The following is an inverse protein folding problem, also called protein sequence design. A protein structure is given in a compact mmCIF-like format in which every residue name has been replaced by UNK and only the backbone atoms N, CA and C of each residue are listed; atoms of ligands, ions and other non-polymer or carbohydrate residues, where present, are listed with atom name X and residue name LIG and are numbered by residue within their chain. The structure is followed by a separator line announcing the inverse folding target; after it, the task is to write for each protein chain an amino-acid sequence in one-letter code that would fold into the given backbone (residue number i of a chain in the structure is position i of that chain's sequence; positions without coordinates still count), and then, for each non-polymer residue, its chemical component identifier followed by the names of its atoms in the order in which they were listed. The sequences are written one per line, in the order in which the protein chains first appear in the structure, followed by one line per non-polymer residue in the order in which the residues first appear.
data_IF_835597950049
#
_entry.id   IF_835597950049
#
_cell.length_a   1.000
_cell.length_b   1.000
_cell.length_c   1.000
_cell.angle_alpha   90.00
_cell.angle_beta   90.00
_cell.angle_gamma   90.00
#
_symmetry.space_group_name_H-M   'P 1'
#
loop_
_entity.id
_entity.type
_entity.pdbx_description
1 polymer ?
#
# COMPACT_ATOMS: atom_id res chain seq x y z
N UNK A 1 22.93 -36.84 64.76
CA UNK A 1 21.87 -37.02 63.85
C UNK A 1 21.62 -35.36 63.13
N UNK A 2 22.87 -35.88 61.57
CA UNK A 2 23.58 -34.34 60.80
C UNK A 2 22.46 -34.31 59.96
N UNK A 3 21.37 -33.38 60.10
CA UNK A 3 20.43 -32.75 58.70
C UNK A 3 21.36 -32.76 57.26
N UNK A 4 21.83 -33.21 56.52
CA UNK A 4 22.26 -32.41 54.97
C UNK A 4 21.19 -32.16 54.80
N UNK A 5 21.36 -30.33 54.25
CA UNK A 5 20.58 -29.45 53.62
C UNK A 5 20.91 -29.68 51.93
N UNK A 6 20.18 -30.08 51.24
CA UNK A 6 20.52 -30.26 50.13
C UNK A 6 19.97 -29.00 49.16
N UNK A 7 20.93 -27.99 48.63
CA UNK A 7 20.19 -26.45 48.06
C UNK A 7 20.72 -27.10 46.81
N UNK A 8 19.23 -27.35 45.71
CA UNK A 8 19.14 -27.76 44.48
C UNK A 8 19.20 -26.11 43.77
N UNK A 9 20.00 -25.94 43.43
CA UNK A 9 20.49 -24.61 42.45
C UNK A 9 19.90 -24.88 41.16
N UNK A 10 18.83 -24.65 40.71
CA UNK A 10 18.16 -24.41 39.36
C UNK A 10 19.23 -23.21 38.66
N UNK A 11 19.73 -23.38 38.03
CA UNK A 11 19.82 -22.42 37.17
C UNK A 11 18.63 -22.42 35.71
N UNK A 12 18.33 -21.26 36.03
CA UNK A 12 17.67 -20.58 34.76
C UNK A 12 18.70 -20.31 33.74
N UNK A 13 18.90 -21.20 32.16
CA UNK A 13 19.91 -20.41 31.05
C UNK A 13 18.58 -19.59 30.14
N UNK A 14 18.74 -18.51 31.27
CA UNK A 14 18.33 -17.30 30.37
C UNK A 14 18.95 -17.62 28.82
N UNK A 15 18.27 -17.90 27.96
CA UNK A 15 18.38 -18.07 26.67
C UNK A 15 18.62 -16.39 26.10
N UNK A 16 20.10 -15.56 25.91
CA UNK A 16 20.14 -14.14 25.52
C UNK A 16 19.69 -14.67 24.04
N UNK A 17 18.65 -14.57 23.41
CA UNK A 17 18.24 -14.69 21.91
C UNK A 17 19.99 -13.41 21.47
N UNK A 18 20.59 -13.71 20.74
CA UNK A 18 21.24 -12.72 20.54
C UNK A 18 20.62 -11.80 19.39
N UNK A 19 20.39 -10.53 19.98
CA UNK A 19 19.68 -9.36 18.44
C UNK A 19 20.33 -9.19 17.96
N UNK A 20 19.73 -10.34 16.70
CA UNK A 20 20.31 -10.04 15.08
C UNK A 20 20.27 -8.56 14.85
N UNK A 21 21.50 -8.50 14.42
CA UNK A 21 21.54 -6.98 14.08
C UNK A 21 20.71 -6.75 12.97
N UNK A 22 19.58 -6.02 12.68
CA UNK A 22 18.81 -5.64 11.50
C UNK A 22 19.75 -5.48 10.24
N UNK A 23 19.04 -5.71 8.79
CA UNK A 23 20.31 -5.74 8.22
C UNK A 23 19.34 -4.94 7.10
N UNK A 24 19.85 -4.63 6.18
CA UNK A 24 18.92 -3.88 4.89
C UNK A 24 19.82 -4.08 4.09
N UNK A 25 18.82 -4.31 3.00
CA UNK A 25 19.59 -4.87 1.59
C UNK A 25 18.72 -4.60 0.68
N UNK A 26 19.00 -4.09 -0.34
CA UNK A 26 18.92 -3.64 -1.92
C UNK A 26 18.94 -5.19 -2.68
N UNK A 27 17.26 -5.36 -2.73
CA UNK A 27 17.82 -7.24 -3.69
C UNK A 27 17.29 -7.13 -5.22
N UNK A 28 16.96 -5.95 -5.35
CA UNK A 28 16.90 -5.07 -7.03
C UNK A 28 17.26 -3.66 -7.09
N UNK A 29 17.74 -3.51 -7.93
CA UNK A 29 17.89 -2.21 -8.79
C UNK A 29 17.15 -1.89 -10.22
N UNK A 30 16.24 -1.02 -10.27
CA UNK A 30 15.59 -0.54 -11.62
C UNK A 30 16.55 -0.16 -12.32
N UNK A 31 16.61 -0.68 -13.43
CA UNK A 31 17.25 0.01 -14.85
C UNK A 31 16.66 1.33 -15.70
N UNK A 32 15.84 0.50 -15.67
CA UNK A 32 14.86 1.67 -16.94
C UNK A 32 14.63 0.79 -18.23
N UNK A 33 14.08 1.00 -18.77
CA UNK A 33 13.49 0.28 -20.30
C UNK A 33 12.44 -0.52 -20.07
N UNK A 34 12.67 -2.07 -20.82
CA UNK A 34 11.90 -3.12 -20.41
C UNK A 34 12.01 -3.16 -19.27
N UNK A 35 12.74 -3.36 -17.97
CA UNK A 35 12.70 -3.57 -16.65
C UNK A 35 11.93 -2.98 -15.77
N UNK A 36 11.89 -1.98 -16.03
CA UNK A 36 10.68 -0.53 -15.30
C UNK A 36 11.33 0.46 -15.04
N UNK A 37 11.01 1.31 -14.35
CA UNK A 37 11.70 2.59 -12.86
C UNK A 37 10.42 3.10 -12.69
N UNK A 38 11.04 3.79 -11.25
CA UNK A 38 10.00 4.15 -10.30
C UNK A 38 9.02 3.26 -9.68
N UNK A 39 9.29 2.49 -9.07
CA UNK A 39 8.53 1.67 -8.26
C UNK A 39 7.45 2.43 -6.98
N UNK A 40 6.57 2.85 -7.23
CA UNK A 40 5.62 3.38 -6.32
C UNK A 40 4.85 2.23 -5.63
N UNK A 41 4.19 1.34 -5.95
CA UNK A 41 3.38 0.60 -5.04
C UNK A 41 3.98 -0.32 -4.07
N UNK A 42 3.38 -1.32 -3.49
CA UNK A 42 3.84 -2.31 -3.09
C UNK A 42 3.87 -3.25 -3.47
N UNK A 43 4.35 -4.94 -2.99
CA UNK A 43 4.33 -6.20 -3.93
C UNK A 43 3.26 -6.92 -2.91
N UNK A 44 3.29 -7.69 -4.21
CA UNK A 44 2.53 -9.06 -3.43
C UNK A 44 3.02 -10.46 -3.13
N UNK A 45 3.08 -10.93 -2.08
CA UNK A 45 4.27 -11.92 -2.10
C UNK A 45 3.31 -13.64 -2.33
N UNK A 46 3.71 -14.46 -3.46
CA UNK A 46 2.84 -15.71 -3.62
C UNK A 46 3.12 -17.07 -3.01
N UNK A 47 3.80 -16.43 -1.48
CA UNK A 47 3.95 -17.49 -0.45
C UNK A 47 5.18 -18.69 -1.21
N UNK A 48 5.60 -18.47 -2.52
CA UNK A 48 6.19 -19.69 -2.74
C UNK A 48 7.79 -19.06 -3.15
N UNK A 49 8.56 -17.80 -2.70
CA UNK A 49 9.26 -16.92 -2.66
C UNK A 49 9.46 -16.05 -4.00
N UNK A 50 8.68 -16.00 -4.56
CA UNK A 50 8.18 -14.83 -5.31
C UNK A 50 7.49 -13.40 -4.75
N UNK A 51 8.12 -12.32 -5.42
CA UNK A 51 7.03 -10.82 -5.36
C UNK A 51 6.92 -10.93 -7.10
N UNK A 52 5.39 -9.78 -6.99
CA UNK A 52 5.10 -9.16 -7.70
C UNK A 52 4.56 -7.27 -7.26
N UNK A 53 4.93 -6.90 -8.33
CA UNK A 53 4.95 -5.09 -8.30
C UNK A 53 4.37 -4.46 -9.74
N UNK A 54 4.60 -3.24 -9.53
CA UNK A 54 3.89 -2.87 -10.69
C UNK A 54 5.24 -1.73 -10.55
N UNK A 55 5.56 -1.34 -11.70
CA UNK A 55 6.52 -0.31 -12.06
C UNK A 55 6.20 0.88 -13.09
N UNK A 56 5.99 2.18 -12.67
CA UNK A 56 4.94 3.31 -12.95
C UNK A 56 5.74 3.85 -14.55
N UNK A 57 6.75 3.67 -14.59
CA UNK A 57 7.44 3.97 -15.96
C UNK A 57 8.66 2.72 -16.61
N UNK A 58 8.89 2.93 -17.61
CA UNK A 58 9.39 1.77 -18.58
C UNK A 58 8.55 0.88 -19.49
N UNK A 59 9.10 -0.90 -19.79
CA UNK A 59 8.01 -1.45 -20.54
C UNK A 59 8.11 -0.39 -22.06
N UNK A 60 6.49 -0.05 -22.36
CA UNK A 60 6.93 -0.11 -24.25
C UNK A 60 7.21 1.68 -24.19
N UNK A 61 7.50 2.01 -25.05
CA UNK A 61 8.14 3.27 -25.07
C UNK A 61 7.66 3.91 -26.59
N UNK A 62 7.07 5.16 -26.77
CA UNK A 62 6.65 5.87 -28.58
C UNK A 62 5.40 5.69 -27.79
N UNK A 63 4.46 6.07 -29.21
CA UNK A 63 3.46 6.18 -29.14
C UNK A 63 2.74 7.42 -28.03
N UNK A 64 1.37 6.36 -27.42
CA UNK A 64 0.76 6.59 -26.00
C UNK A 64 2.12 6.85 -24.57
N UNK A 65 2.91 6.45 -25.32
CA UNK A 65 3.89 6.09 -24.21
C UNK A 65 4.77 7.06 -23.77
N UNK A 66 5.31 7.90 -24.48
CA UNK A 66 6.28 9.11 -24.90
C UNK A 66 7.72 8.13 -24.68
N UNK A 67 8.55 9.29 -24.19
CA UNK A 67 9.88 8.46 -24.18
C UNK A 67 10.50 7.36 -22.31
N UNK A 68 9.20 7.87 -21.83
CA UNK A 68 9.58 7.35 -20.02
C UNK A 68 8.87 5.72 -20.10
N UNK A 69 7.62 5.27 -20.84
CA UNK A 69 7.28 4.16 -21.06
C UNK A 69 5.68 4.18 -20.12
N UNK A 70 4.42 3.43 -20.50
CA UNK A 70 3.54 3.33 -19.20
C UNK A 70 3.74 2.88 -18.68
N UNK A 71 4.98 1.93 -17.91
CA UNK A 71 4.81 0.88 -17.12
C UNK A 71 4.74 -0.64 -17.21
N UNK A 72 4.56 -1.06 -16.23
CA UNK A 72 4.67 -2.28 -16.59
C UNK A 72 4.34 -3.31 -15.13
N UNK A 73 4.22 -4.48 -15.29
CA UNK A 73 3.92 -5.42 -14.03
C UNK A 73 5.14 -6.13 -14.30
N UNK A 74 5.56 -6.72 -13.25
CA UNK A 74 6.95 -7.76 -13.15
C UNK A 74 6.50 -8.35 -11.72
N UNK A 75 7.32 -9.61 -12.09
CA UNK A 75 7.80 -10.91 -11.37
C UNK A 75 8.68 -10.15 -10.68
N UNK A 76 9.00 -10.82 -9.20
CA UNK A 76 10.89 -10.73 -8.34
C UNK A 76 10.78 -11.84 -8.54
N UNK A 77 11.87 -13.12 -8.80
CA UNK A 77 12.18 -14.10 -8.40
C UNK A 77 13.73 -14.15 -7.47
N UNK A 78 14.15 -15.09 -6.42
CA UNK A 78 15.06 -15.32 -5.83
C UNK A 78 15.77 -16.83 -6.67
N UNK A 79 16.93 -16.43 -6.91
CA UNK A 79 17.66 -17.52 -7.77
C UNK A 79 18.83 -18.04 -7.18
N UNK A 80 19.60 -18.72 -7.72
CA UNK A 80 20.67 -19.38 -7.32
C UNK A 80 22.03 -18.22 -7.46
N UNK A 81 21.88 -17.40 -8.82
CA UNK A 81 22.48 -16.12 -8.77
C UNK A 81 22.05 -14.78 -8.38
N UNK A 82 21.31 -14.62 -7.00
CA UNK A 82 20.09 -13.57 -6.83
C UNK A 82 18.67 -13.35 -7.34
N UNK A 83 18.71 -12.09 -6.93
CA UNK A 83 16.97 -11.50 -7.41
C UNK A 83 17.25 -11.15 -9.03
N UNK A 84 15.98 -11.93 -9.34
CA UNK A 84 16.23 -11.71 -11.03
C UNK A 84 14.42 -11.37 -11.45
N UNK A 85 14.43 -9.66 -12.53
CA UNK A 85 13.02 -9.44 -12.69
C UNK A 85 12.70 -9.93 -13.71
N UNK A 86 11.38 -10.43 -13.98
CA UNK A 86 10.70 -10.94 -15.45
C UNK A 86 9.59 -9.73 -15.44
N UNK A 87 9.39 -9.07 -16.61
CA UNK A 87 8.75 -8.17 -16.97
C UNK A 87 7.61 -9.27 -17.37
N UNK A 88 6.13 -9.38 -16.56
CA UNK A 88 5.17 -10.56 -17.02
C UNK A 88 4.20 -9.15 -18.25
N UNK A 89 4.19 -7.81 -17.88
CA UNK A 89 3.38 -7.24 -18.90
C UNK A 89 3.47 -5.52 -19.15
N UNK A 90 3.36 -5.44 -20.35
CA UNK A 90 4.29 -3.78 -20.57
C UNK A 90 2.93 -3.28 -20.73
N UNK A 91 2.80 -1.82 -20.42
CA UNK A 91 1.46 -1.18 -20.93
C UNK A 91 1.71 -0.63 -22.19
N UNK A 92 0.68 -0.57 -23.34
CA UNK A 92 0.69 0.74 -24.36
C UNK A 92 0.25 1.93 -24.30
N UNK A 93 -0.45 2.20 -22.99
CA UNK A 93 -1.47 3.42 -23.30
C UNK A 93 -2.72 3.25 -24.34
N UNK A 94 -2.97 4.30 -24.40
CA UNK A 94 -4.33 4.31 -24.80
C UNK A 94 -5.65 3.71 -24.00
N UNK A 95 -5.99 2.40 -24.77
CA UNK A 95 -7.00 1.81 -24.45
C UNK A 95 -6.50 0.82 -23.46
N UNK A 96 -5.19 0.38 -23.39
CA UNK A 96 -4.79 -0.45 -22.95
C UNK A 96 -4.39 -0.25 -21.30
N UNK A 97 -4.24 0.84 -20.95
CA UNK A 97 -4.05 1.30 -19.49
C UNK A 97 -2.54 1.64 -19.67
N UNK A 98 -2.26 3.04 -18.49
CA UNK A 98 -1.09 3.47 -18.19
C UNK A 98 -0.69 3.76 -16.63
N UNK A 99 0.51 3.67 -16.67
CA UNK A 99 0.88 4.16 -14.97
C UNK A 99 0.53 3.67 -14.26
N UNK A 100 0.56 2.64 -13.54
CA UNK A 100 0.03 1.58 -13.03
C UNK A 100 1.07 2.33 -11.31
N UNK A 101 0.60 3.73 -10.96
CA UNK A 101 1.21 3.99 -9.92
C UNK A 101 1.58 3.45 -8.54
N UNK A 102 0.61 3.65 -7.53
CA UNK A 102 0.82 3.33 -6.07
C UNK A 102 -0.46 2.29 -6.20
N UNK A 103 -0.67 1.49 -7.18
CA UNK A 103 -1.73 0.11 -7.07
C UNK A 103 -1.03 -0.72 -7.59
N UNK A 104 -0.76 -1.32 -6.43
CA UNK A 104 0.06 -3.09 -6.72
C UNK A 104 -0.66 -3.86 -6.61
N UNK A 105 -0.45 -4.96 -7.33
CA UNK A 105 -1.26 -6.47 -7.89
C UNK A 105 -1.58 -7.15 -6.31
N UNK A 106 -2.82 -7.62 -7.03
CA UNK A 106 -3.56 -8.82 -5.87
C UNK A 106 -3.62 -9.94 -6.74
N UNK A 107 -3.92 -10.87 -6.00
CA UNK A 107 -4.24 -12.40 -5.87
C UNK A 107 -5.97 -12.06 -6.48
N UNK A 108 -6.45 -12.38 -7.18
CA UNK A 108 -7.94 -12.78 -6.92
C UNK A 108 -8.18 -14.18 -6.74
N UNK A 109 -9.44 -14.45 -6.44
CA UNK A 109 -9.94 -15.70 -5.84
C UNK A 109 -9.21 -16.96 -7.11
N UNK A 110 -9.18 -16.88 -8.36
CA UNK A 110 -8.40 -17.38 -9.17
C UNK A 110 -7.03 -17.50 -9.43
N UNK A 111 -6.73 -17.31 -8.62
CA UNK A 111 -5.00 -16.74 -8.67
C UNK A 111 -4.34 -15.91 -9.64
N UNK A 112 -5.33 -15.09 -10.73
CA UNK A 112 -4.78 -14.15 -11.59
C UNK A 112 -4.51 -13.34 -11.01
N UNK A 113 -3.95 -12.49 -11.79
CA UNK A 113 -3.42 -11.05 -11.04
C UNK A 113 -4.27 -10.16 -11.10
N UNK A 114 -4.34 -8.76 -10.67
CA UNK A 114 -5.73 -8.03 -10.77
C UNK A 114 -4.83 -6.57 -9.96
N UNK A 115 -5.32 -5.54 -10.96
CA UNK A 115 -4.58 -4.34 -10.35
C UNK A 115 -5.36 -3.18 -11.01
N UNK A 116 -4.88 -1.65 -10.98
CA UNK A 116 -5.51 -1.19 -11.80
C UNK A 116 -4.11 0.25 -12.49
N UNK A 117 -4.68 0.94 -13.59
CA UNK A 117 -3.58 1.72 -13.94
C UNK A 117 -4.29 3.02 -13.86
N UNK A 118 -3.39 4.08 -13.20
CA UNK A 118 -3.87 5.44 -13.38
C UNK A 118 -4.37 6.40 -14.86
N UNK A 119 -3.81 6.24 -15.58
CA UNK A 119 -3.90 6.46 -16.72
C UNK A 119 -4.74 5.01 -18.09
N UNK A 120 -4.93 5.55 -19.19
CA UNK A 120 -5.68 4.86 -20.29
C UNK A 120 -7.04 4.76 -20.29
N UNK A 121 -7.55 3.68 -20.56
CA UNK A 121 -8.65 3.17 -20.60
C UNK A 121 -9.21 4.22 -21.55
N UNK A 122 -10.41 5.04 -21.30
CA UNK A 122 -11.67 5.92 -21.36
C UNK A 122 -10.47 6.87 -22.02
N UNK A 123 -11.79 8.38 -22.41
CA UNK A 123 -11.27 9.35 -23.17
C UNK A 123 -10.95 10.83 -22.36
N UNK A 124 -10.65 10.66 -20.83
CA UNK A 124 -10.27 11.88 -20.51
C UNK A 124 -9.43 12.76 -20.81
N UNK A 125 -9.36 13.76 -21.15
CA UNK A 125 -8.68 14.81 -21.31
C UNK A 125 -7.33 14.56 -22.43
N UNK A 126 -7.50 13.41 -23.09
CA UNK A 126 -6.89 13.01 -23.94
C UNK A 126 -5.56 11.90 -23.04
N UNK A 127 -5.58 12.04 -22.05
CA UNK A 127 -4.70 10.92 -21.02
C UNK A 127 -5.27 9.27 -20.38
N UNK A 128 -7.01 9.14 -20.53
CA UNK A 128 -7.51 8.33 -20.20
C UNK A 128 -7.94 8.37 -18.41
N UNK A 129 -8.73 8.00 -18.07
CA UNK A 129 -9.15 8.04 -16.67
C UNK A 129 -8.70 6.66 -15.86
N UNK A 130 -8.26 6.19 -16.80
CA UNK A 130 -7.49 5.03 -15.49
C UNK A 130 -8.42 3.26 -16.15
N UNK A 131 -7.66 2.22 -15.70
CA UNK A 131 -8.12 1.04 -16.34
C UNK A 131 -8.15 -0.15 -14.61
N UNK A 132 -9.25 -1.02 -14.53
CA UNK A 132 -9.11 -2.13 -13.77
C UNK A 132 -8.57 -3.04 -14.62
N UNK A 133 -7.70 -3.80 -14.18
CA UNK A 133 -7.13 -5.00 -15.01
C UNK A 133 -6.68 -6.29 -14.76
N UNK A 134 -7.02 -7.10 -15.19
CA UNK A 134 -6.47 -8.39 -14.99
C UNK A 134 -5.37 -9.54 -15.83
N UNK A 135 -4.48 -10.25 -15.38
CA UNK A 135 -3.41 -10.94 -15.65
C UNK A 135 -3.63 -12.33 -15.61
N UNK A 136 -3.49 -13.04 -16.44
CA UNK A 136 -3.62 -14.68 -16.55
C UNK A 136 -2.78 -15.37 -16.96
N UNK A 137 -2.12 -15.82 -16.49
CA UNK A 137 -1.34 -16.87 -17.11
C UNK A 137 -1.65 -17.95 -18.21
N UNK A 138 -1.53 -17.37 -19.28
CA UNK A 138 -2.28 -18.69 -20.55
C UNK A 138 -1.07 -19.99 -20.36
N UNK A 139 -1.60 -21.28 -20.34
CA UNK A 139 -0.49 -22.36 -20.61
C UNK A 139 -1.19 -22.72 -22.04
N UNK A 140 0.08 -22.66 -22.57
CA UNK A 140 0.42 -23.77 -24.38
C UNK A 140 0.30 -22.23 -24.85
N UNK A 141 0.86 -21.48 -24.88
CA UNK A 141 1.15 -19.73 -25.98
C UNK A 141 2.38 -20.62 -26.67
N UNK A 142 1.87 -20.73 -28.18
CA UNK A 142 3.28 -21.53 -28.93
C UNK A 142 4.15 -20.32 -29.59
N UNK A 143 4.13 -19.04 -29.19
CA UNK A 143 4.36 -17.84 -30.12
C UNK A 143 5.35 -16.86 -29.09
N UNK A 144 6.37 -17.68 -28.43
CA UNK A 144 7.20 -17.33 -27.83
C UNK A 144 6.95 -15.49 -26.92
N UNK A 145 5.79 -14.82 -27.24
CA UNK A 145 5.28 -13.74 -26.46
C UNK A 145 5.23 -14.35 -24.49
N UNK A 146 4.89 -13.11 -24.16
CA UNK A 146 4.91 -13.01 -22.61
C UNK A 146 3.17 -14.36 -22.67
N UNK A 147 3.61 -15.59 -21.53
CA UNK A 147 2.53 -16.38 -21.09
C UNK A 147 1.45 -15.18 -20.67
N UNK A 148 1.57 -14.47 -19.97
CA UNK A 148 0.74 -13.66 -19.18
C UNK A 148 -0.31 -12.76 -20.45
N UNK A 149 -1.39 -12.70 -20.30
CA UNK A 149 -2.47 -12.27 -21.33
C UNK A 149 -3.33 -11.30 -20.23
N UNK A 150 -3.70 -10.36 -20.82
CA UNK A 150 -3.60 -8.66 -19.87
C UNK A 150 -5.32 -9.29 -20.50
N UNK A 151 -6.14 -8.74 -19.61
CA UNK A 151 -8.28 -8.34 -20.23
C UNK A 151 -8.63 -6.78 -18.87
N UNK A 152 -8.79 -5.69 -19.88
CA UNK A 152 -9.28 -4.74 -18.62
C UNK A 152 -10.31 -5.54 -18.85
N UNK A 153 -11.20 -5.29 -17.21
CA UNK A 153 -12.30 -5.49 -16.51
C UNK A 153 -13.38 -4.25 -16.22
N UNK A 154 -12.63 -3.18 -16.29
CA UNK A 154 -13.24 -1.70 -16.26
C UNK A 154 -12.45 -0.61 -17.15
N UNK A 155 -12.90 0.79 -17.60
CA UNK A 155 -12.21 1.97 -17.93
C UNK A 155 -12.94 2.38 -17.61
N UNK A 156 -12.59 3.40 -16.51
CA UNK A 156 -13.23 4.70 -16.16
C UNK A 156 -13.87 5.42 -17.30
N UNK A 157 -14.49 6.49 -16.94
CA UNK A 157 -15.03 7.68 -18.08
C UNK A 157 -15.01 8.57 -17.49
N UNK A 158 -14.71 9.06 -15.84
CA UNK A 158 -14.85 9.84 -15.46
C UNK A 158 -16.32 10.25 -14.40
N UNK A 159 -17.36 10.10 -15.11
CA UNK A 159 -18.71 9.95 -14.78
C UNK A 159 -18.53 8.78 -13.70
N UNK A 160 -17.74 8.01 -14.09
CA UNK A 160 -17.88 6.81 -12.92
C UNK A 160 -16.43 6.78 -12.34
N UNK A 161 -16.22 7.86 -12.32
CA UNK A 161 -14.81 7.53 -11.44
C UNK A 161 -13.20 7.75 -12.39
N UNK A 162 -12.35 8.14 -11.64
CA UNK A 162 -11.36 8.80 -12.89
C UNK A 162 -9.77 8.29 -12.00
N UNK A 163 -8.86 7.72 -12.24
CA UNK A 163 -7.31 7.53 -11.62
C UNK A 163 -7.49 6.81 -10.38
N UNK A 164 -7.56 5.39 -10.69
CA UNK A 164 -8.07 4.44 -9.85
C UNK A 164 -6.91 4.16 -8.87
N UNK A 165 -6.66 4.00 -7.26
CA UNK A 165 -5.49 4.00 -6.68
C UNK A 165 -5.54 3.29 -5.78
N UNK A 166 -4.84 2.76 -5.09
CA UNK A 166 -4.40 1.62 -4.21
C UNK A 166 -4.84 0.43 -4.76
N UNK A 167 -4.47 -0.64 -3.98
CA UNK A 167 -4.94 -1.87 -4.03
C UNK A 167 -6.55 -2.60 -4.03
N UNK A 168 -6.58 -3.30 -5.17
CA UNK A 168 -8.07 -3.90 -5.28
C UNK A 168 -7.83 -5.13 -3.74
N UNK A 169 -9.35 -4.73 -3.38
CA UNK A 169 -9.79 -6.22 -2.37
C UNK A 169 -10.52 -6.90 -2.86
N UNK A 170 -11.28 -8.20 -2.24
CA UNK A 170 -11.81 -9.00 -2.77
C UNK A 170 -13.15 -9.45 -1.93
N UNK A 171 -14.16 -8.84 -1.78
CA UNK A 171 -14.78 -9.98 -1.37
C UNK A 171 -15.24 -11.36 -1.04
N UNK A 172 -16.60 -11.90 -0.35
CA UNK A 172 -16.55 -13.34 -0.22
C UNK A 172 -16.84 -13.64 -1.57
N UNK A 173 -17.77 -13.43 -2.53
CA UNK A 173 -18.30 -13.38 -3.37
C UNK A 173 -17.18 -13.61 -4.54
N UNK A 174 -16.03 -13.05 -4.72
CA UNK A 174 -15.53 -12.79 -5.78
C UNK A 174 -15.11 -11.49 -6.40
N UNK A 175 -16.27 -10.16 -5.84
CA UNK A 175 -16.11 -8.99 -6.42
C UNK A 175 -15.19 -8.09 -5.86
N UNK A 176 -15.19 -7.51 -7.28
CA UNK A 176 -13.38 -6.34 -6.53
C UNK A 176 -13.74 -4.99 -6.47
N UNK A 177 -13.44 -4.46 -4.78
CA UNK A 177 -13.42 -3.42 -4.45
C UNK A 177 -12.46 -2.53 -4.47
N UNK A 178 -12.46 -1.50 -4.82
CA UNK A 178 -11.46 -0.31 -5.50
C UNK A 178 -12.37 1.26 -4.86
N UNK A 179 -10.85 2.20 -5.30
CA UNK A 179 -11.11 3.99 -5.37
C UNK A 179 -10.27 4.33 -6.13
N UNK A 180 -11.17 5.27 -6.56
CA UNK A 180 -10.84 6.46 -7.78
C UNK A 180 -10.20 7.86 -6.72
N UNK A 181 -9.44 8.29 -7.78
CA UNK A 181 -8.74 9.60 -6.75
C UNK A 181 -9.40 11.16 -6.97
N UNK A 182 -10.78 10.31 -7.97
CA UNK A 182 -11.12 12.05 -9.01
C UNK A 182 -12.16 11.50 -9.44
N UNK A 183 -13.29 12.97 -10.20
CA UNK A 183 -13.87 12.12 -11.07
C UNK A 183 -15.49 11.72 -9.95
N UNK A 184 -16.04 10.86 -10.28
CA UNK A 184 -17.90 10.84 -9.74
C UNK A 184 -18.62 11.96 -9.68
N UNK A 185 -19.64 12.04 -8.59
CA UNK A 185 -20.81 13.14 -8.79
C UNK A 185 -20.16 13.89 -7.54
N UNK A 186 -19.07 14.47 -7.30
CA UNK A 186 -18.97 15.56 -6.72
C UNK A 186 -17.15 15.77 -7.19
N UNK A 187 -16.84 15.23 -8.01
CA UNK A 187 -15.68 15.07 -8.53
C UNK A 187 -14.20 14.91 -7.46
N UNK A 188 -14.86 14.38 -6.10
CA UNK A 188 -13.67 13.97 -5.49
C UNK A 188 -13.41 12.65 -5.27
N UNK A 189 -13.73 11.79 -6.20
CA UNK A 189 -13.59 9.95 -6.55
C UNK A 189 -14.77 9.17 -6.45
N UNK A 190 -14.82 7.85 -6.38
CA UNK A 190 -15.63 6.95 -6.18
C UNK A 190 -14.88 6.13 -5.12
N UNK A 191 -15.78 4.97 -4.66
CA UNK A 191 -15.58 4.01 -3.89
C UNK A 191 -16.76 2.95 -4.61
N UNK A 192 -16.37 1.89 -5.57
CA UNK A 192 -16.79 1.13 -6.45
C UNK A 192 -16.46 -0.04 -5.91
N UNK A 193 -17.36 -1.02 -6.17
CA UNK A 193 -17.25 -2.86 -6.53
C UNK A 193 -17.08 -3.10 -8.41
N UNK A 194 -16.44 -3.98 -8.88
CA UNK A 194 -16.78 -4.65 -9.79
C UNK A 194 -17.31 -5.93 -9.19
N UNK A 195 -17.96 -6.18 -10.24
CA UNK A 195 -19.41 -7.61 -10.10
C UNK A 195 -18.87 -8.46 -10.97
N UNK A 196 -18.10 -9.77 -10.11
CA UNK A 196 -17.72 -11.12 -11.18
C UNK A 196 -18.81 -11.66 -11.59
N UNK A 197 -19.95 -12.08 -10.96
CA UNK A 197 -20.92 -12.26 -11.96
C UNK A 197 -21.49 -11.85 -12.87
N UNK A 198 -21.57 -10.43 -12.61
CA UNK A 198 -22.24 -10.14 -14.20
C UNK A 198 -21.24 -9.37 -15.27
N UNK A 199 -19.79 -10.18 -15.14
CA UNK A 199 -19.02 -9.71 -16.05
C UNK A 199 -18.07 -8.79 -16.08
N UNK A 200 -17.66 -8.16 -14.65
CA UNK A 200 -17.06 -7.14 -14.04
C UNK A 200 -17.65 -6.13 -14.32
N UNK A 201 -19.64 -5.67 -14.65
CA UNK A 201 -19.95 -4.73 -14.10
C UNK A 201 -19.59 -3.87 -13.02
N UNK A 202 -19.16 -2.49 -13.28
CA UNK A 202 -19.47 -1.14 -12.07
C UNK A 202 -20.39 -1.51 -11.33
N UNK A 203 -20.62 -0.75 -10.07
CA UNK A 203 -21.63 -0.62 -9.17
C UNK A 203 -20.51 0.76 -8.03
N UNK A 204 -20.66 2.10 -8.21
CA UNK A 204 -20.37 2.91 -7.34
C UNK A 204 -21.14 2.42 -6.09
N UNK A 205 -20.29 2.14 -4.69
CA UNK A 205 -21.14 1.92 -3.70
C UNK A 205 -21.01 3.46 -2.97
N UNK A 206 -20.19 4.66 -3.29
CA UNK A 206 -20.53 5.71 -2.52
C UNK A 206 -19.37 6.95 -3.33
N UNK A 207 -19.91 7.97 -2.81
CA UNK A 207 -19.51 9.48 -3.54
C UNK A 207 -19.15 10.19 -2.14
N UNK A 208 -17.67 10.12 -2.24
CA UNK A 208 -17.14 10.35 -0.92
C UNK A 208 -17.10 12.32 -1.73
N UNK A 209 -16.98 13.30 -0.40
CA UNK A 209 -17.14 14.67 -0.38
C UNK A 209 -15.34 15.06 0.21
N UNK A 210 -14.57 14.29 -0.37
CA UNK A 210 -12.81 14.30 -0.68
C UNK A 210 -12.60 12.96 -1.05
N UNK A 211 -11.05 13.42 -1.27
CA UNK A 211 -10.34 12.17 -2.11
C UNK A 211 -9.98 11.13 -1.59
N UNK A 212 -10.52 9.99 -1.60
CA UNK A 212 -10.33 8.84 -0.79
C UNK A 212 -8.85 8.73 -0.73
N UNK A 213 -8.46 8.03 0.13
CA UNK A 213 -7.10 7.16 0.59
C UNK A 213 -6.69 6.22 -0.35
N UNK A 214 -5.99 5.56 -0.75
CA UNK A 214 -5.27 4.62 -1.55
C UNK A 214 -5.41 2.81 -1.25
N UNK A 215 -6.33 2.79 -0.16
CA UNK A 215 -6.66 1.66 0.30
C UNK A 215 -7.86 1.42 0.82
N UNK A 216 -8.64 0.07 0.77
CA UNK A 216 -9.93 -0.61 1.67
C UNK A 216 -9.41 -1.69 2.66
N UNK A 217 -9.99 -1.55 3.62
CA UNK A 217 -9.87 -2.80 4.37
C UNK A 217 -11.68 -3.41 4.53
N UNK A 218 -11.60 -4.61 4.45
CA UNK A 218 -12.75 -4.88 4.81
C UNK A 218 -12.89 -6.09 6.24
N UNK A 219 -13.85 -5.94 6.65
CA UNK A 219 -14.62 -6.93 8.13
C UNK A 219 -14.73 -8.29 7.40
N UNK A 220 -15.14 -8.98 8.52
CA UNK A 220 -15.94 -9.92 8.25
C UNK A 220 -17.30 -10.15 8.08
N UNK A 221 -17.78 -8.78 8.67
CA UNK A 221 -19.36 -8.69 8.30
C UNK A 221 -19.46 -7.93 6.85
N UNK A 222 -18.24 -7.86 5.59
CA UNK A 222 -18.44 -7.20 4.76
C UNK A 222 -18.70 -5.34 4.89
N UNK A 223 -18.05 -4.94 5.91
CA UNK A 223 -17.93 -3.35 5.67
C UNK A 223 -16.55 -3.23 5.55
N UNK A 224 -16.53 -2.10 4.68
CA UNK A 224 -15.49 -1.98 3.88
C UNK A 224 -15.41 -0.25 4.53
N UNK A 225 -13.86 -0.24 5.22
CA UNK A 225 -12.93 1.01 5.75
C UNK A 225 -12.15 1.67 4.77
N UNK A 226 -12.35 3.06 5.10
CA UNK A 226 -11.27 3.52 3.94
C UNK A 226 -10.83 5.15 5.26
N UNK A 227 -9.86 6.13 4.34
CA UNK A 227 -10.02 6.75 4.49
C UNK A 227 -10.38 8.37 3.88
N UNK A 228 -10.32 9.83 3.99
CA UNK A 228 -10.05 10.59 2.54
C UNK A 228 -9.46 11.73 2.64
N UNK A 229 -8.22 12.23 1.77
CA UNK A 229 -7.07 13.20 2.12
C UNK A 229 -7.47 14.59 2.50
N UNK A 230 -8.75 14.91 2.27
CA UNK A 230 -9.45 16.32 2.69
C UNK A 230 -10.84 16.34 2.71
N UNK A 231 -11.14 15.39 3.39
CA UNK A 231 -13.01 14.71 3.51
C UNK A 231 -12.88 15.47 5.00
N UNK A 232 -14.26 15.59 5.48
CA UNK A 232 -14.56 15.79 6.97
C UNK A 232 -14.62 17.15 7.27
N UNK A 233 -15.28 17.36 8.56
CA UNK A 233 -16.26 18.65 8.65
C UNK A 233 -14.84 19.75 8.90
N UNK A 234 -13.36 19.55 9.09
CA UNK A 234 -12.81 20.83 8.77
C UNK A 234 -11.85 20.55 7.74
N UNK A 235 -11.44 19.39 6.71
CA UNK A 235 -11.14 19.34 5.22
C UNK A 235 -10.01 19.09 5.67
N UNK A 236 -9.41 18.40 6.34
CA UNK A 236 -8.02 17.48 6.87
C UNK A 236 -8.18 16.09 7.12
N UNK A 237 -9.26 15.50 6.08
CA UNK A 237 -9.48 14.41 6.14
C UNK A 237 -9.80 13.44 6.94
N UNK A 238 -10.56 12.39 7.04
CA UNK A 238 -11.60 11.48 8.08
C UNK A 238 -10.93 10.09 7.74
N UNK A 239 -11.77 9.22 8.61
CA UNK A 239 -11.75 8.04 8.52
C UNK A 239 -13.01 7.15 8.45
N UNK A 240 -13.91 6.47 7.49
CA UNK A 240 -14.52 6.21 7.34
C UNK A 240 -15.08 5.10 7.22
N UNK A 241 -16.58 4.75 7.31
CA UNK A 241 -17.00 3.24 6.99
C UNK A 241 -18.04 3.16 6.28
N UNK A 242 -18.30 1.82 5.50
CA UNK A 242 -19.06 1.89 4.49
C UNK A 242 -19.63 0.57 5.36
N UNK A 243 -21.36 0.47 5.09
CA UNK A 243 -21.76 -0.70 5.66
C UNK A 243 -23.06 -1.76 4.84
N UNK A 244 -22.77 -2.24 4.36
CA UNK A 244 -24.04 -2.51 3.28
C UNK A 244 -25.30 -2.97 3.69
N UNK A 245 -26.28 -1.95 3.09
CA UNK A 245 -27.92 -1.65 3.54
C UNK A 245 -28.94 -2.32 2.55
N UNK A 246 -29.29 -3.34 2.37
CA UNK A 246 -29.94 -3.87 0.95
C UNK A 246 -28.89 -4.00 -0.07
N UNK A 247 -29.62 -3.04 -1.02
CA UNK A 247 -28.61 -2.98 -2.44
C UNK A 247 -28.28 -1.42 -2.14
N UNK A 248 -28.05 -0.43 -0.94
CA UNK A 248 -27.50 0.70 -0.94
C UNK A 248 -26.64 0.53 0.18
N UNK A 249 -24.91 1.06 0.31
CA UNK A 249 -24.09 1.53 1.45
C UNK A 249 -24.64 2.28 2.21
N UNK A 250 -24.52 2.51 3.77
CA UNK A 250 -24.37 3.54 4.05
C UNK A 250 -22.97 3.65 5.19
N UNK A 251 -22.56 5.39 4.49
CA UNK A 251 -21.46 5.73 5.14
C UNK A 251 -21.35 6.55 6.64
N UNK A 252 -20.58 6.09 7.33
CA UNK A 252 -20.13 6.68 8.89
C UNK A 252 -19.18 7.22 9.01
N UNK A 253 -19.15 8.77 9.27
CA UNK A 253 -17.73 9.13 9.37
C UNK A 253 -17.37 8.46 11.10
N UNK A 254 -16.07 7.72 11.23
CA UNK A 254 -15.89 7.45 12.37
C UNK A 254 -14.71 8.35 13.05
N UNK A 255 -13.84 9.74 12.04
CA UNK A 255 -13.18 10.39 12.88
C UNK A 255 -12.67 11.47 11.75
N UNK A 256 -12.99 12.97 11.91
CA UNK A 256 -12.59 14.04 11.38
C UNK A 256 -11.04 14.20 11.97
N UNK A 257 -9.86 14.70 11.43
CA UNK A 257 -8.75 14.93 11.81
C UNK A 257 -9.01 16.46 11.46
N UNK A 258 -8.28 16.90 12.71
CA UNK A 258 -8.45 18.95 13.12
C UNK A 258 -7.18 19.57 12.37
N UNK A 259 -6.23 18.82 11.96
CA UNK A 259 -4.46 19.34 11.78
C UNK A 259 -4.31 20.29 12.78
N UNK A 260 -4.34 19.23 14.22
CA UNK A 260 -3.64 19.35 15.46
C UNK A 260 -2.61 18.49 15.63
N UNK A 261 -2.75 18.17 16.74
CA UNK A 261 -2.09 16.95 17.38
C UNK A 261 -2.26 15.46 17.02
N UNK A 262 -3.36 15.36 16.18
CA UNK A 262 -4.33 14.32 16.07
C UNK A 262 -3.36 13.85 14.47
N UNK A 263 -3.27 14.79 13.66
CA UNK A 263 -2.74 14.93 12.12
C UNK A 263 -3.56 15.09 11.63
N UNK A 264 -2.84 14.94 9.85
CA UNK A 264 -4.15 15.45 9.07
C UNK A 264 -3.40 14.85 7.43
N UNK A 265 -4.88 15.01 6.68
CA UNK A 265 -3.89 14.07 5.64
C UNK A 265 -4.17 12.98 5.49
N UNK A 266 -4.90 11.40 5.69
CA UNK A 266 -4.69 10.45 5.93
C UNK A 266 -4.79 9.97 4.67
N UNK A 267 -3.66 9.33 4.14
CA UNK A 267 -3.57 8.78 2.31
C UNK A 267 -3.41 7.42 1.81
N UNK A 268 -3.14 6.74 3.48
CA UNK A 268 -3.18 5.47 3.70
C UNK A 268 -4.42 5.29 4.11
N UNK A 269 -4.86 3.58 3.04
CA UNK A 269 -5.97 3.13 4.20
C UNK A 269 -5.58 2.73 5.80
N UNK A 270 -6.35 1.92 6.28
CA UNK A 270 -6.73 1.10 7.54
C UNK A 270 -6.20 0.13 7.70
N UNK A 271 -5.84 -0.85 8.91
CA UNK A 271 -5.63 -1.52 9.16
C UNK A 271 -6.26 -2.24 10.50
N UNK A 272 -7.37 -3.15 10.17
CA UNK A 272 -8.02 -3.76 11.46
C UNK A 272 -7.10 -4.59 12.45
N UNK A 273 -7.22 -4.86 13.74
CA UNK A 273 -6.84 -5.86 14.55
C UNK A 273 -7.87 -7.20 15.04
N UNK A 274 -7.94 -7.94 15.11
CA UNK A 274 -9.03 -8.72 15.88
C UNK A 274 -9.86 -8.49 17.00
N UNK A 275 -9.67 -7.49 17.62
CA UNK A 275 -10.65 -6.66 18.16
C UNK A 275 -11.53 -5.45 18.12
N UNK A 276 -11.19 -5.46 16.17
CA UNK A 276 -12.22 -4.60 15.49
C UNK A 276 -11.11 -2.90 15.60
N UNK A 277 -10.22 -3.06 16.49
CA UNK A 277 -9.67 -1.39 16.10
C UNK A 277 -8.99 -0.96 15.08
N UNK A 278 -9.15 -0.03 14.52
CA UNK A 278 -8.46 0.63 13.49
C UNK A 278 -7.08 1.22 13.55
N UNK A 279 -5.83 0.89 12.97
CA UNK A 279 -4.98 1.49 13.27
C UNK A 279 -4.23 1.93 11.45
N UNK A 280 -4.29 3.37 11.36
CA UNK A 280 -3.73 4.17 10.01
C UNK A 280 -2.98 5.18 10.48
N UNK A 281 -2.59 5.82 9.49
CA UNK A 281 -1.61 6.89 9.57
C UNK A 281 -2.28 8.31 8.88
N UNK A 282 -1.65 9.85 9.23
CA UNK A 282 -1.91 10.81 8.69
C UNK A 282 -0.49 11.26 7.84
N UNK A 283 -0.62 11.79 6.98
CA UNK A 283 0.72 12.24 6.23
C UNK A 283 1.83 13.75 6.62
N UNK A 284 0.40 14.38 7.65
CA UNK A 284 1.08 15.19 8.02
C UNK A 284 0.48 15.82 9.11
N UNK A 285 0.38 16.67 9.64
CA UNK A 285 -0.05 17.50 11.19
C UNK A 285 0.91 16.52 12.20
N UNK A 286 0.36 16.86 13.29
CA UNK A 286 0.56 15.95 14.63
C UNK A 286 1.61 16.92 15.25
N UNK A 287 2.43 16.51 16.48
CA UNK A 287 3.32 17.17 17.61
C UNK A 287 4.44 17.43 16.79
N UNK A 288 4.91 16.71 15.89
CA UNK A 288 6.23 16.55 15.05
C UNK A 288 6.32 17.10 13.43
N UNK A 289 4.94 17.84 13.34
CA UNK A 289 4.57 17.95 11.80
C UNK A 289 4.55 17.08 10.41
N UNK A 290 5.01 15.46 10.91
CA UNK A 290 5.55 14.60 10.14
C UNK A 290 4.21 14.05 9.99
N UNK A 291 2.92 14.27 10.34
CA UNK A 291 2.14 12.94 10.65
C UNK A 291 2.29 12.61 11.34
N UNK A 292 0.64 11.74 11.65
CA UNK A 292 0.49 10.65 12.76
C UNK A 292 0.85 9.19 12.32
N UNK A 293 0.60 8.38 13.05
CA UNK A 293 0.64 7.01 13.35
C UNK A 293 -0.81 7.42 14.78
N UNK A 294 -2.10 6.75 13.87
CA UNK A 294 -3.04 6.27 14.98
C UNK A 294 -3.41 5.41 15.55
N UNK A 295 -4.61 5.20 16.35
CA UNK A 295 -5.42 3.60 16.25
C UNK A 295 -6.91 4.70 16.83
N UNK A 296 -8.33 4.11 16.71
CA UNK A 296 -9.57 3.88 16.99
C UNK A 296 -10.01 2.77 17.25
N UNK A 297 -10.72 3.26 18.20
CA UNK A 297 -10.97 2.14 19.39
C UNK A 297 -12.59 2.37 19.29
N UNK A 298 -13.34 1.31 18.99
CA UNK A 298 -15.07 1.31 18.90
C UNK A 298 -15.06 1.36 20.47
N UNK A 299 -16.03 2.17 20.99
CA UNK A 299 -16.18 2.56 22.25
C UNK A 299 -17.98 2.97 22.59
N UNK A 300 -19.11 2.16 23.09
CA UNK A 300 -20.15 2.83 23.34
C UNK A 300 -20.83 3.17 22.00
N UNK A 301 -20.27 3.04 20.88
CA UNK A 301 -21.44 3.74 19.86
C UNK A 301 -20.37 4.44 18.99
N UNK A 302 -19.35 4.81 19.53
CA UNK A 302 -18.74 6.08 19.63
C UNK A 302 -17.31 5.72 19.00
N UNK A 303 -16.39 5.90 18.45
CA UNK A 303 -15.21 5.80 18.10
C UNK A 303 -13.96 6.97 18.46
N UNK A 304 -12.92 6.44 19.55
CA UNK A 304 -12.24 7.07 20.40
C UNK A 304 -10.71 7.10 19.75
N UNK A 305 -10.34 8.51 19.31
CA UNK A 305 -8.64 8.60 18.61
C UNK A 305 -7.49 8.41 19.46
N UNK A 306 -6.82 7.80 19.48
CA UNK A 306 -5.32 7.71 20.11
C UNK A 306 -4.53 7.73 18.71
N UNK A 307 -3.33 9.29 19.30
CA UNK A 307 -2.19 9.40 18.36
C UNK A 307 -0.75 8.64 18.95
N UNK A 308 -0.77 7.36 18.65
CA UNK A 308 0.32 6.17 18.74
C UNK A 308 1.82 6.61 18.79
N UNK A 309 2.04 7.45 17.65
CA UNK A 309 3.02 8.19 17.18
C UNK A 309 3.12 9.75 16.88
N UNK A 310 4.00 10.57 16.84
CA UNK A 310 4.14 11.61 16.17
C UNK A 310 5.22 11.66 15.59
N UNK A 311 5.29 11.66 14.30
CA UNK A 311 6.42 11.61 12.97
C UNK A 311 7.12 12.70 13.10
N UNK A 312 8.10 12.93 12.73
CA UNK A 312 8.93 14.48 13.06
C UNK A 312 9.29 14.80 11.73
N UNK A 313 8.42 15.53 10.77
CA UNK A 313 8.87 16.18 9.66
C UNK A 313 10.06 16.90 9.34
N UNK A 314 10.98 17.37 8.15
CA UNK A 314 11.75 17.55 7.92
C UNK A 314 11.85 19.18 8.32
N UNK A 315 11.11 20.15 8.63
CA UNK A 315 11.33 21.18 9.16
C UNK A 315 10.83 22.01 7.62
N UNK A 316 10.77 21.62 6.55
CA UNK A 316 11.18 22.24 5.30
C UNK A 316 9.99 23.09 4.91
N UNK A 317 8.77 22.81 5.41
CA UNK A 317 7.24 23.10 4.90
C UNK A 317 6.69 22.36 3.98
N UNK A 318 7.16 21.31 3.43
CA UNK A 318 6.02 20.04 3.05
C UNK A 318 5.31 19.61 3.72
N UNK A 319 4.09 20.12 3.00
CA UNK A 319 2.94 19.54 3.54
C UNK A 319 2.57 18.38 3.81
N UNK A 320 3.43 17.00 3.02
CA UNK A 320 2.96 15.81 2.72
C UNK A 320 4.14 14.67 2.81
N UNK A 321 4.51 14.48 4.19
CA UNK A 321 6.47 14.01 4.19
C UNK A 321 6.05 12.59 4.95
N UNK A 322 4.66 12.38 5.72
CA UNK A 322 4.90 11.52 6.64
C UNK A 322 4.18 10.07 6.05
N UNK A 323 3.46 8.92 6.21
CA UNK A 323 3.30 7.63 5.87
C UNK A 323 2.45 8.16 4.82
N UNK A 324 2.37 7.66 3.05
CA UNK A 324 1.47 7.21 2.29
C UNK A 324 0.51 6.19 1.85
N UNK A 325 1.71 4.70 2.27
CA UNK A 325 1.60 3.41 2.38
C UNK A 325 0.49 3.14 3.56
N UNK A 326 -0.51 1.65 3.44
CA UNK A 326 -0.85 1.15 4.46
C UNK A 326 0.06 0.72 5.25
N UNK A 327 -0.29 1.06 6.86
CA UNK A 327 0.50 0.28 7.69
C UNK A 327 0.25 -1.53 7.74
N UNK A 328 1.47 -2.48 8.34
CA UNK A 328 1.40 -3.51 8.40
C UNK A 328 1.33 -4.29 9.49
N UNK A 329 0.78 -4.72 10.09
CA UNK A 329 0.96 -5.75 11.23
C UNK A 329 1.09 -6.82 11.58
N UNK A 330 2.42 -7.36 12.77
CA UNK A 330 2.76 -8.28 12.87
C UNK A 330 1.74 -9.24 13.62
N UNK A 331 1.59 -11.16 13.59
CA UNK A 331 1.15 -11.08 15.44
C UNK A 331 1.65 -10.86 16.54
N UNK A 332 2.04 -9.84 16.94
CA UNK A 332 2.52 -9.71 18.06
C UNK A 332 1.84 -7.88 17.63
N UNK A 333 1.42 -8.06 17.37
CA UNK A 333 0.79 -6.45 17.43
C UNK A 333 2.05 -5.00 17.03
N UNK A 334 2.64 -5.34 16.34
CA UNK A 334 3.97 -4.61 15.82
C UNK A 334 3.17 -4.19 14.99
N UNK A 335 3.04 -2.41 14.36
CA UNK A 335 3.04 -1.99 13.32
C UNK A 335 4.31 -1.37 12.78
N UNK A 336 4.30 -1.53 11.24
CA UNK A 336 5.47 -1.44 9.91
C UNK A 336 4.71 -0.50 9.01
N UNK A 337 5.50 0.89 8.90
CA UNK A 337 5.31 1.61 7.64
C UNK A 337 6.32 1.82 7.33
N UNK A 338 6.02 3.36 6.19
CA UNK A 338 7.46 4.08 5.35
C UNK A 338 6.72 5.57 5.65
N UNK A 339 7.51 6.14 5.77
CA UNK A 339 7.52 7.30 5.37
C UNK A 339 7.99 8.30 4.34
N UNK A 340 7.57 8.98 3.37
CA UNK A 340 7.57 9.73 2.30
C UNK A 340 9.23 10.77 2.42
N UNK A 341 9.48 11.66 3.03
CA UNK A 341 10.36 11.98 3.15
C UNK A 341 10.25 12.62 4.73
N UNK A 342 10.23 12.06 5.65
CA UNK A 342 11.00 11.90 6.91
C UNK A 342 11.99 11.28 7.13
N UNK A 343 12.39 10.53 8.48
CA UNK A 343 13.81 10.31 8.52
C UNK A 343 15.33 10.93 8.67
N UNK A 344 16.00 10.46 9.14
CA UNK A 344 17.29 11.38 9.40
C UNK A 344 18.01 12.08 8.00
N UNK A 345 17.53 11.91 6.72
CA UNK A 345 18.29 12.51 5.44
C UNK A 345 17.08 13.22 4.64
N UNK A 346 15.51 12.67 5.18
CA UNK A 346 14.86 13.47 4.78
C UNK A 346 14.23 12.82 2.98
N UNK A 347 14.56 11.57 2.90
CA UNK A 347 14.37 10.78 1.60
C UNK A 347 13.53 9.57 2.20
N UNK A 348 12.85 9.51 3.45
CA UNK A 348 12.10 8.82 4.03
C UNK A 348 12.46 7.80 5.13
N UNK A 349 11.67 6.85 5.20
CA UNK A 349 12.46 5.77 6.41
C UNK A 349 11.20 4.91 6.06
N UNK A 350 12.23 3.43 7.09
CA UNK A 350 11.15 2.51 7.21
C UNK A 350 10.85 2.71 8.72
N UNK A 351 9.77 2.40 9.32
CA UNK A 351 9.72 2.23 10.89
C UNK A 351 8.91 1.32 11.16
N UNK A 352 9.23 0.73 12.65
CA UNK A 352 8.59 -0.22 13.43
C UNK A 352 7.44 0.67 15.17
N UNK A 353 6.14 0.39 14.80
CA UNK A 353 5.94 0.69 16.34
C UNK A 353 5.73 -0.60 16.83
N UNK A 354 6.04 -0.49 17.96
CA UNK A 354 6.10 -1.35 19.09
C UNK A 354 5.14 -0.95 20.16
N UNK A 355 3.93 -1.88 20.40
CA UNK A 355 3.31 -1.42 21.92
C UNK A 355 3.83 -2.34 23.24
N UNK A 356 3.97 -1.39 24.36
CA UNK A 356 4.93 -1.82 25.47
C UNK A 356 3.59 -1.06 26.26
N UNK A 357 2.80 -1.76 27.19
CA UNK A 357 2.55 -1.24 28.72
C UNK A 357 1.57 0.04 28.40
N UNK A 358 0.93 0.04 27.73
CA UNK A 358 0.14 1.09 27.24
C UNK A 358 0.46 2.36 26.51
N UNK A 359 1.99 1.60 26.27
CA UNK A 359 2.28 3.11 24.93
C UNK A 359 3.03 2.41 24.20
N UNK A 360 3.81 3.45 23.05
CA UNK A 360 4.30 2.49 21.97
C UNK A 360 5.89 3.10 21.61
N UNK A 361 6.20 2.26 21.38
CA UNK A 361 7.50 2.74 20.77
C UNK A 361 8.08 2.73 19.73
N UNK A 362 8.75 3.62 18.99
CA UNK A 362 9.21 4.05 17.60
C UNK A 362 10.04 3.48 17.35
N UNK A 363 11.08 2.77 16.75
CA UNK A 363 12.55 2.00 15.95
C UNK A 363 12.26 2.70 14.53
N UNK A 364 13.49 3.56 14.02
CA UNK A 364 13.94 3.53 12.51
C UNK A 364 14.37 2.40 12.49
N UNK A 365 13.72 1.28 11.68
CA UNK A 365 14.51 0.38 10.95
C UNK A 365 15.28 1.14 9.27
N UNK A 366 15.04 2.08 8.81
CA UNK A 366 16.23 2.32 7.94
C UNK A 366 15.73 4.25 7.54
N UNK A 367 16.55 4.69 7.46
CA UNK A 367 16.45 5.88 6.93
C UNK A 367 17.02 6.35 5.32
N UNK A 368 16.58 6.56 4.74
CA UNK A 368 17.47 6.58 2.76
C UNK A 368 17.73 7.66 3.01
N UNK A 369 18.95 7.48 2.09
CA UNK A 369 19.96 8.49 1.74
C UNK A 369 18.87 9.17 0.39
N UNK A 370 18.50 8.61 -0.44
CA UNK A 370 18.72 8.57 -2.10
C UNK A 370 19.47 8.29 -2.77
N UNK A 371 20.39 7.74 -2.28
CA UNK A 371 21.78 7.42 -2.85
C UNK A 371 21.64 5.66 -3.30
N UNK A 372 22.34 5.09 -3.06
CA UNK A 372 22.23 3.33 -3.72
C UNK A 372 21.32 2.51 -3.00
N UNK A 373 20.55 2.70 -1.47
CA UNK A 373 19.93 2.28 -0.96
C UNK A 373 18.29 2.73 -1.28
N UNK A 374 18.43 3.35 -2.35
CA UNK A 374 16.60 4.36 -2.56
C UNK A 374 16.36 5.06 -1.98
N UNK A 375 15.26 5.68 -2.38
CA UNK A 375 14.84 7.03 -1.67
C UNK A 375 12.98 7.17 -1.79
N UNK A 376 11.92 7.83 -1.08
CA UNK A 376 11.17 8.19 -1.27
C UNK A 376 10.07 6.73 -1.45
N UNK A 377 10.20 6.12 -0.30
CA UNK A 377 9.19 5.05 -0.35
C UNK A 377 7.49 5.72 -0.43
N UNK A 378 6.86 4.83 -0.86
CA UNK A 378 5.78 5.32 -1.32
C UNK A 378 4.84 4.11 -1.10
N UNK A 379 5.48 2.83 -0.46
CA UNK A 379 4.89 1.50 -1.03
C UNK A 379 3.98 0.98 0.39
N UNK A 380 3.25 -0.31 0.44
CA UNK A 380 2.94 -0.56 1.47
C UNK A 380 3.94 -1.61 1.75
N UNK A 381 4.58 -2.23 3.03
CA UNK A 381 5.39 -3.05 3.18
C UNK A 381 4.64 -4.76 2.85
N UNK A 382 5.52 -5.42 2.51
CA UNK A 382 5.04 -6.76 2.79
C UNK A 382 6.43 -7.93 3.85
N UNK A 383 5.47 -8.47 4.54
CA UNK A 383 6.03 -9.32 6.18
C UNK A 383 5.93 -10.54 5.55
N UNK A 384 6.75 -11.01 5.52
CA UNK A 384 6.88 -12.57 5.36
C UNK A 384 7.09 -13.46 6.67
N UNK A 385 6.67 -14.90 6.68
CA UNK A 385 6.75 -16.05 7.65
C UNK A 385 7.89 -15.84 8.59
N UNK A 386 8.77 -15.36 7.79
CA UNK A 386 10.41 -15.24 9.08
C UNK A 386 9.98 -13.65 9.78
N UNK A 387 9.21 -12.58 9.28
CA UNK A 387 9.30 -11.56 9.92
C UNK A 387 10.13 -10.42 8.89
N UNK A 388 10.67 -10.84 8.20
CA UNK A 388 11.37 -10.21 6.87
C UNK A 388 10.50 -9.17 6.81
N UNK A 389 10.52 -7.59 6.21
CA UNK A 389 10.18 -6.63 5.35
C UNK A 389 10.52 -5.96 3.69
N UNK A 390 9.67 -6.15 2.96
CA UNK A 390 10.08 -6.07 1.44
C UNK A 390 9.60 -4.93 0.99
N UNK A 391 9.73 -3.85 0.67
CA UNK A 391 9.23 -2.45 0.21
C UNK A 391 9.88 -2.11 -1.33
N UNK A 392 9.01 -1.16 -1.95
CA UNK A 392 9.85 -0.52 -2.44
C UNK A 392 10.58 1.58 -2.47
N UNK A 393 11.60 1.63 -3.10
CA UNK A 393 11.74 2.73 -2.92
C UNK A 393 11.61 3.47 -4.39
N UNK A 394 10.56 4.74 -4.59
CA UNK A 394 10.61 5.44 -6.19
C UNK A 394 12.08 5.75 -6.56
N UNK A 395 13.00 6.06 -6.09
CA UNK A 395 14.33 7.10 -6.71
C UNK A 395 15.48 5.91 -6.07
N UNK A 396 16.11 6.71 -6.33
CA UNK A 396 17.87 6.24 -5.65
C UNK A 396 17.96 5.06 -6.64
N UNK A 397 18.68 3.77 -5.48
CA UNK A 397 19.78 3.20 -6.84
C UNK A 397 20.74 3.29 -7.37
N UNK A 398 21.56 2.35 -7.91
CA UNK A 398 22.74 2.51 -8.84
C UNK A 398 22.04 3.28 -9.99
N UNK A 399 20.95 3.44 -10.59
CA UNK A 399 20.57 4.26 -12.06
C UNK A 399 19.47 5.19 -11.30
N UNK A 400 19.30 5.77 -10.08
CA UNK A 400 18.50 6.37 -9.78
C UNK A 400 17.07 6.19 -9.92
N UNK A 401 16.16 4.82 -10.79
CA UNK A 401 15.10 4.63 -10.83
C UNK A 401 14.40 3.60 -10.06
N UNK A 402 15.06 4.09 -8.74
CA UNK A 402 14.17 3.21 -7.66
C UNK A 402 15.36 1.83 -7.56
N UNK A 403 14.38 1.31 -6.19
CA UNK A 403 14.77 0.08 -5.96
C UNK A 403 13.57 -1.02 -5.18
N UNK A 404 14.10 -2.20 -5.34
CA UNK A 404 13.35 -3.00 -4.31
C UNK A 404 14.53 -3.58 -3.03
N UNK A 405 13.49 -3.38 -1.76
CA UNK A 405 14.04 -3.71 -0.61
C UNK A 405 14.14 -5.17 0.11
N UNK A 406 14.95 -5.31 1.19
CA UNK A 406 14.49 -6.35 2.14
C UNK A 406 14.99 -5.61 3.28
N UNK A 407 14.85 -6.05 4.72
CA UNK A 407 14.93 -5.37 6.16
C UNK A 407 14.88 -7.26 6.78
N UNK A 408 15.62 -7.60 7.35
CA UNK A 408 15.87 -8.74 7.96
C UNK A 408 15.95 -8.19 9.34
N UNK A 409 14.98 -9.23 10.40
CA UNK A 409 15.14 -8.78 12.08
C UNK A 409 16.09 -8.80 12.64
#
# INVERSE_FOLDING_TARGET
MGAALAIVLTLAAIMTQAAQAQTYSVIYNFTGGQNGATPMAGLTFDGAGSFYGTANFGGNTGGNCGTKGCGLVYRLTNTISGWMLTPLYSFMGGNDGANPQIAYVVFGPEGSLYSTTYYGGGTCDGVGCGTVFKLRLETGNPRGSSPWVETILHSFTGADGAGPVGALIFDHNGNADGVTSSGGLHNGGIIYQLNSSTGWQEVVLFHPYGYPGSGLTMDHAGNLYGTTFNGGNDLFGSVYKLTPSGSNWIETDLYDFTNGSDGSYPQAGVVLDQAGNLYGASSAGGSGHGGTVFKLTASNGNWIHSTLHSLTGPGNGRLVVGPIGNLVMDAAGNLYGTTLADGANGYGAVFKLTPSNGSWTYTSLHDFTNGSDGGYPYSTLVLDQRGNLYGTASSGGTQGLGVVFEITP
#
